data_IF_482628148074
#
_entry.id   IF_482628148074
#
_cell.length_a   1.000
_cell.length_b   1.000
_cell.length_c   1.000
_cell.angle_alpha   90.00
_cell.angle_beta   90.00
_cell.angle_gamma   90.00
#
_symmetry.space_group_name_H-M   'P 1'
#
loop_
_entity.id
_entity.type
_entity.pdbx_description
1 polymer ?
#
# COMPACT_ATOMS: atom_id res chain seq x y z
N UNK A 1 -8.61 2.16 -34.47
CA UNK A 1 -10.05 2.73 -34.85
C UNK A 1 -10.79 2.33 -35.42
N UNK A 2 -12.02 2.59 -33.87
CA UNK A 2 -13.68 1.92 -34.24
C UNK A 2 -14.26 3.31 -34.27
N UNK A 3 -14.43 3.28 -34.98
CA UNK A 3 -16.08 4.77 -35.37
C UNK A 3 -16.77 4.78 -34.40
N UNK A 4 -16.96 6.12 -33.53
CA UNK A 4 -17.99 6.73 -32.96
C UNK A 4 -19.12 6.76 -33.73
N UNK A 5 -20.29 6.02 -34.39
CA UNK A 5 -21.40 6.18 -35.03
C UNK A 5 -22.04 7.47 -34.49
N UNK A 6 -22.01 8.45 -35.57
CA UNK A 6 -22.82 9.91 -35.49
C UNK A 6 -23.82 10.07 -35.07
N UNK A 7 -24.40 10.67 -34.03
CA UNK A 7 -25.60 10.61 -33.67
C UNK A 7 -26.77 10.79 -35.08
N UNK A 8 -27.96 10.54 -34.93
CA UNK A 8 -28.68 10.56 -35.93
C UNK A 8 -30.00 11.65 -35.44
N UNK A 9 -29.18 13.05 -35.09
CA UNK A 9 -31.08 13.21 -35.23
C UNK A 9 -32.12 13.12 -36.31
N UNK A 10 -33.22 12.54 -36.17
CA UNK A 10 -34.32 13.01 -36.45
C UNK A 10 -35.10 14.16 -37.39
N UNK A 11 -35.52 15.17 -38.30
CA UNK A 11 -35.99 15.96 -39.16
C UNK A 11 -36.84 16.20 -37.94
N UNK A 12 -37.39 16.89 -37.20
CA UNK A 12 -38.26 17.61 -36.83
C UNK A 12 -38.76 17.57 -35.33
N UNK A 13 -37.57 18.66 -34.76
CA UNK A 13 -37.52 19.88 -33.77
C UNK A 13 -37.92 19.06 -32.41
N UNK A 14 -37.07 17.76 -32.14
CA UNK A 14 -37.29 17.47 -30.96
C UNK A 14 -35.82 17.53 -29.93
N UNK A 15 -35.72 17.75 -28.57
CA UNK A 15 -34.38 17.53 -28.18
C UNK A 15 -33.69 16.31 -28.40
N UNK A 16 -32.20 16.57 -28.77
CA UNK A 16 -31.20 14.78 -29.02
C UNK A 16 -31.85 14.61 -27.78
N UNK A 17 -32.04 13.42 -27.82
CA UNK A 17 -32.02 12.61 -26.33
C UNK A 17 -30.58 11.42 -26.37
N UNK A 18 -30.01 12.05 -25.23
CA UNK A 18 -28.33 11.47 -24.74
C UNK A 18 -28.73 9.55 -24.34
N UNK A 19 -27.90 8.70 -25.14
CA UNK A 19 -27.84 7.69 -25.30
C UNK A 19 -28.39 6.86 -23.94
N UNK A 20 -29.11 6.09 -23.73
CA UNK A 20 -30.12 5.13 -22.72
C UNK A 20 -29.18 5.11 -21.23
N UNK A 21 -29.68 4.84 -20.07
CA UNK A 21 -29.13 4.65 -18.87
C UNK A 21 -28.46 2.81 -18.86
N UNK A 22 -28.76 2.40 -19.68
CA UNK A 22 -28.32 0.49 -20.03
C UNK A 22 -27.62 0.43 -20.93
N UNK A 23 -26.98 1.01 -21.60
CA UNK A 23 -25.97 0.34 -22.27
C UNK A 23 -24.54 -0.53 -21.65
N UNK A 24 -24.70 -1.78 -21.78
CA UNK A 24 -23.60 -3.15 -21.09
C UNK A 24 -22.18 -2.34 -21.57
N UNK A 25 -21.78 -1.11 -22.17
CA UNK A 25 -20.46 -0.91 -22.48
C UNK A 25 -20.64 -0.01 -20.85
N UNK A 26 -21.51 0.37 -20.50
CA UNK A 26 -21.07 1.42 -19.71
C UNK A 26 -21.65 0.98 -18.29
N UNK A 27 -21.99 -0.63 -17.75
CA UNK A 27 -22.03 -1.10 -17.08
C UNK A 27 -20.79 -1.84 -16.62
N UNK A 28 -19.99 -1.99 -17.34
CA UNK A 28 -18.23 -2.56 -16.94
C UNK A 28 -17.72 -1.36 -16.69
N UNK A 29 -17.88 -0.08 -16.86
CA UNK A 29 -16.93 1.37 -16.08
C UNK A 29 -17.50 1.24 -14.95
N UNK A 30 -18.87 1.39 -14.71
CA UNK A 30 -19.45 1.86 -13.84
C UNK A 30 -19.71 0.61 -12.61
N UNK A 31 -18.62 -0.74 -12.41
CA UNK A 31 -18.09 -1.49 -11.50
C UNK A 31 -16.82 -1.01 -11.19
N UNK A 32 -16.11 -1.07 -12.11
CA UNK A 32 -14.79 -0.41 -12.05
C UNK A 32 -14.30 1.14 -11.06
N UNK A 33 -15.22 2.37 -11.54
CA UNK A 33 -16.09 3.10 -10.81
C UNK A 33 -16.20 3.31 -9.33
N UNK A 34 -16.87 2.15 -9.00
CA UNK A 34 -17.07 2.12 -7.98
C UNK A 34 -16.40 1.24 -6.70
N UNK A 35 -15.50 0.60 -7.24
CA UNK A 35 -14.57 0.04 -6.36
C UNK A 35 -13.37 1.28 -5.58
N UNK A 36 -13.13 2.12 -6.75
CA UNK A 36 -12.40 3.54 -6.01
C UNK A 36 -13.15 4.43 -5.17
N UNK A 37 -14.32 4.79 -5.40
CA UNK A 37 -15.17 5.06 -4.55
C UNK A 37 -15.46 4.42 -2.79
N UNK A 38 -15.65 3.04 -2.77
CA UNK A 38 -15.42 2.91 -1.67
C UNK A 38 -14.32 2.54 -0.83
N UNK A 39 -13.46 2.84 -1.80
CA UNK A 39 -11.69 2.87 -0.34
C UNK A 39 -11.70 4.25 0.18
N UNK A 40 -12.41 5.15 -0.18
CA UNK A 40 -12.25 6.43 0.53
C UNK A 40 -13.14 6.18 1.16
N UNK A 41 -14.02 5.63 1.58
CA UNK A 41 -15.17 5.71 2.69
C UNK A 41 -15.07 5.09 3.70
N UNK A 42 -13.64 3.92 3.56
CA UNK A 42 -13.47 2.72 4.41
C UNK A 42 -12.29 3.78 5.37
N UNK A 43 -11.78 4.75 5.60
CA UNK A 43 -10.89 5.09 6.09
C UNK A 43 -9.41 4.88 5.63
N UNK A 44 -8.59 4.41 4.73
CA UNK A 44 -7.60 4.20 4.25
C UNK A 44 -6.83 4.92 3.88
N UNK A 45 -5.81 5.90 4.61
CA UNK A 45 -5.44 7.10 4.68
C UNK A 45 -3.89 6.88 4.39
N UNK A 46 -3.24 5.80 4.17
CA UNK A 46 -1.58 6.30 4.11
C UNK A 46 -1.27 5.48 2.75
N UNK A 47 -1.99 4.52 2.46
CA UNK A 47 -2.52 3.80 1.29
C UNK A 47 -2.89 3.61 -0.09
N UNK A 48 -4.23 4.49 -0.29
CA UNK A 48 -4.72 4.74 -1.01
C UNK A 48 -4.51 5.61 -2.13
N UNK A 49 -3.18 6.19 -2.60
CA UNK A 49 -2.35 7.03 -3.81
C UNK A 49 -2.23 6.91 -4.91
N UNK A 50 -2.86 5.03 -4.96
CA UNK A 50 -3.43 4.16 -6.32
C UNK A 50 -4.18 3.43 -6.39
N UNK A 51 -4.38 2.93 -7.34
CA UNK A 51 -5.31 1.36 -7.49
C UNK A 51 -4.82 0.66 -7.16
N UNK A 52 -5.39 0.05 -6.29
CA UNK A 52 -4.63 -1.39 -5.97
C UNK A 52 -4.43 -2.46 -7.00
N UNK A 53 -3.10 -3.20 -7.26
CA UNK A 53 -3.32 -4.65 -7.84
C UNK A 53 -3.67 -5.50 -7.45
N UNK A 54 -3.81 -5.52 -6.08
CA UNK A 54 -4.39 -6.95 -5.67
C UNK A 54 -4.76 -6.35 -3.74
N UNK A 55 -5.89 -7.04 -3.57
CA UNK A 55 -6.47 -6.66 -2.19
C UNK A 55 -6.87 -8.03 -1.98
N UNK A 56 -6.47 -8.30 -0.21
CA UNK A 56 -7.15 -9.27 0.59
C UNK A 56 -8.37 -9.20 1.04
N UNK A 57 -9.20 -10.12 1.93
CA UNK A 57 -10.31 -10.30 2.62
C UNK A 57 -10.01 -9.67 4.19
N UNK A 58 -10.64 -9.61 5.27
CA UNK A 58 -10.86 -9.38 6.49
C UNK A 58 -10.18 -10.31 7.91
N UNK A 59 -9.60 -11.54 6.52
CA UNK A 59 -9.26 -12.54 7.46
C UNK A 59 -7.42 -13.02 6.73
N UNK A 60 -6.92 -13.89 8.01
CA UNK A 60 -5.54 -13.99 6.94
C UNK A 60 -5.10 -14.30 5.35
N UNK A 61 -4.70 -13.63 4.58
CA UNK A 61 -4.09 -14.01 3.18
C UNK A 61 -2.68 -14.40 2.79
N UNK A 62 -2.70 -14.66 1.91
CA UNK A 62 -1.34 -14.45 1.19
C UNK A 62 -1.46 -13.90 -0.37
N UNK A 63 -0.39 -12.92 -0.33
CA UNK A 63 -1.05 -12.17 -1.33
C UNK A 63 0.95 -11.32 -1.76
N UNK A 64 0.51 -11.93 -3.35
CA UNK A 64 2.47 -12.08 -4.19
C UNK A 64 1.88 -10.90 -5.10
N UNK A 65 2.98 -10.52 -5.12
CA UNK A 65 2.90 -9.20 -6.76
C UNK A 65 3.55 -9.63 -7.51
N UNK A 66 3.92 -9.16 -8.50
CA UNK A 66 4.74 -9.26 -9.65
C UNK A 66 6.32 -8.91 -9.87
N UNK A 67 6.57 -8.38 -11.27
CA UNK A 67 8.07 -8.00 -11.27
C UNK A 67 7.25 -6.95 -11.59
N UNK A 68 6.61 -5.72 -11.47
CA UNK A 68 6.58 -4.72 -11.66
C UNK A 68 5.49 -3.75 -10.24
N UNK A 69 5.77 -2.54 -10.71
CA UNK A 69 5.18 -1.64 -9.82
C UNK A 69 3.50 -2.30 -9.21
N UNK A 70 3.50 -2.59 -8.17
CA UNK A 70 2.28 -3.29 -7.30
C UNK A 70 1.63 -2.59 -5.89
N UNK A 71 0.44 -2.30 -6.06
CA UNK A 71 -0.21 -2.01 -4.86
C UNK A 71 -1.10 -3.32 -4.24
N UNK A 72 -0.66 -3.49 -2.82
CA UNK A 72 -1.27 -4.64 -2.31
C UNK A 72 -1.62 -4.01 -1.04
N UNK A 73 -2.88 -4.65 -0.88
CA UNK A 73 -3.90 -4.51 0.32
C UNK A 73 -4.02 -5.72 1.28
N UNK A 74 -3.86 -6.26 2.43
CA UNK A 74 -4.31 -7.09 3.00
C UNK A 74 -5.54 -6.84 3.27
N UNK A 75 -5.75 -5.78 4.39
CA UNK A 75 -7.01 -5.22 5.34
C UNK A 75 -7.31 -5.51 6.05
N UNK A 76 -7.20 -6.65 7.07
CA UNK A 76 -7.21 -7.26 8.47
C UNK A 76 -6.92 -8.91 8.64
N UNK A 77 -7.03 -8.53 9.98
CA UNK A 77 -6.33 -10.44 9.96
C UNK A 77 -4.55 -10.20 10.02
N UNK A 78 -4.18 -11.80 10.03
CA UNK A 78 -2.77 -11.38 10.03
C UNK A 78 -2.01 -12.12 8.21
N UNK A 79 -1.88 -11.40 7.36
CA UNK A 79 -1.59 -11.51 5.95
C UNK A 79 0.18 -11.32 5.96
N UNK A 80 0.24 -12.75 5.21
CA UNK A 80 1.69 -12.57 4.25
C UNK A 80 1.52 -11.86 3.09
N UNK A 81 2.73 -10.71 2.87
CA UNK A 81 2.38 -9.84 1.46
C UNK A 81 4.48 -9.91 1.05
N UNK A 82 4.07 -10.03 -0.25
CA UNK A 82 5.24 -10.16 -0.97
C UNK A 82 5.36 -8.96 -2.60
N UNK A 83 6.06 -8.10 -2.44
CA UNK A 83 6.30 -7.20 -3.65
C UNK A 83 6.92 -7.69 -4.49
N UNK A 84 7.69 -8.52 -4.58
CA UNK A 84 8.48 -9.09 -5.81
C UNK A 84 9.41 -8.31 -6.21
N UNK A 85 8.91 -7.63 -7.56
CA UNK A 85 9.97 -7.19 -7.92
C UNK A 85 9.27 -5.26 -8.32
N UNK A 86 9.68 -4.15 -8.90
CA UNK A 86 9.42 -3.24 -8.80
C UNK A 86 8.74 -2.18 -7.78
N UNK A 87 8.84 -1.20 -7.71
CA UNK A 87 8.50 0.18 -6.49
C UNK A 87 6.97 0.22 -6.19
N UNK A 88 6.60 -1.13 -4.94
CA UNK A 88 5.55 -1.23 -4.55
C UNK A 88 5.50 -0.25 -3.59
N UNK A 89 3.52 -0.52 -3.00
CA UNK A 89 2.99 -0.16 -1.98
C UNK A 89 2.44 -1.48 -1.61
N UNK A 90 2.70 -2.26 -0.22
CA UNK A 90 2.42 -2.96 0.40
C UNK A 90 2.04 -2.46 1.95
N UNK A 91 0.70 -2.93 2.07
CA UNK A 91 -0.38 -2.45 3.27
C UNK A 91 -0.65 -3.77 4.08
N UNK A 92 -0.23 -4.17 5.27
CA UNK A 92 -1.10 -5.07 5.87
C UNK A 92 -2.40 -5.01 6.22
N UNK A 93 -2.74 -3.68 7.73
CA UNK A 93 -4.05 -3.74 8.41
C UNK A 93 -3.88 -3.59 9.43
N UNK A 94 -4.75 -4.16 10.18
CA UNK A 94 -4.95 -4.67 11.49
C UNK A 94 -4.53 -6.12 11.51
N UNK A 95 -3.68 -6.18 12.51
CA UNK A 95 -3.65 -8.30 12.51
C UNK A 95 -1.85 -7.93 12.26
N UNK A 96 -1.51 -9.21 12.73
CA UNK A 96 0.06 -9.10 12.81
C UNK A 96 0.53 -9.26 12.00
N UNK A 97 1.09 -8.96 10.73
CA UNK A 97 1.31 -8.92 8.95
C UNK A 97 3.25 -9.51 9.31
N UNK A 98 3.19 -9.88 8.11
CA UNK A 98 4.33 -10.16 7.24
C UNK A 98 4.17 -9.44 6.13
N UNK A 99 5.45 -7.97 5.86
CA UNK A 99 5.24 -7.50 4.53
C UNK A 99 6.81 -7.45 3.83
N UNK A 100 6.97 -7.38 3.00
CA UNK A 100 8.41 -8.26 2.07
C UNK A 100 8.41 -7.38 0.78
N UNK A 101 9.31 -6.12 0.66
CA UNK A 101 9.13 -5.39 -0.58
C UNK A 101 9.87 -6.09 -1.76
N UNK A 102 10.97 -6.84 -1.41
CA UNK A 102 11.84 -7.90 -2.17
C UNK A 102 12.76 -6.20 -2.71
N UNK A 103 12.87 -6.56 -4.13
CA UNK A 103 13.46 -6.25 -5.32
C UNK A 103 12.75 -4.08 -5.70
N UNK A 104 13.27 -3.17 -5.24
CA UNK A 104 12.57 -2.50 -5.54
C UNK A 104 12.92 -0.86 -4.74
N UNK A 105 12.36 0.15 -5.01
CA UNK A 105 11.83 1.40 -4.38
C UNK A 105 10.37 1.69 -3.27
N UNK A 106 10.47 0.35 -2.14
CA UNK A 106 9.37 -0.17 -1.58
C UNK A 106 9.01 0.89 -0.53
N UNK A 107 7.63 0.88 -0.36
CA UNK A 107 6.70 1.24 0.51
C UNK A 107 5.64 0.56 1.23
N UNK A 108 6.30 0.26 2.64
CA UNK A 108 5.29 -0.76 3.33
C UNK A 108 4.80 0.01 4.70
N UNK A 109 3.56 -0.94 5.02
CA UNK A 109 2.71 0.31 6.13
C UNK A 109 2.10 -1.23 6.93
N UNK A 110 2.91 -1.40 8.27
CA UNK A 110 2.08 -2.43 9.02
C UNK A 110 0.73 -2.04 9.43
N UNK A 111 0.64 -0.58 9.92
CA UNK A 111 -0.64 -0.34 10.55
C UNK A 111 -0.96 -0.54 11.67
N UNK A 112 -1.56 -2.01 11.95
CA UNK A 112 -1.64 -2.34 13.60
C UNK A 112 -1.54 -3.62 14.25
N UNK A 113 -0.84 -4.08 15.05
CA UNK A 113 -0.44 -5.03 15.22
C UNK A 113 0.80 -5.18 15.73
N UNK A 114 1.63 -6.78 15.48
CA UNK A 114 2.87 -6.97 15.52
C UNK A 114 3.64 -7.82 14.20
N UNK A 115 3.79 -6.36 12.94
CA UNK A 115 4.59 -6.53 12.07
C UNK A 115 5.92 -7.09 11.76
N UNK A 116 6.16 -7.87 10.84
CA UNK A 116 7.77 -8.21 10.29
C UNK A 116 7.33 -7.59 9.20
N UNK A 117 8.39 -6.46 9.02
CA UNK A 117 8.51 -6.06 7.52
C UNK A 117 9.96 -6.08 7.04
N UNK A 118 10.39 -6.15 5.97
CA UNK A 118 11.50 -6.48 4.92
C UNK A 118 11.46 -5.78 3.97
N UNK A 119 12.37 -4.50 3.74
CA UNK A 119 12.31 -3.34 2.46
C UNK A 119 12.61 -4.36 1.64
N UNK A 120 14.06 -4.93 1.62
CA UNK A 120 15.07 -5.99 0.62
C UNK A 120 16.05 -4.54 -0.10
N UNK A 121 16.28 -5.21 -1.33
CA UNK A 121 17.17 -4.60 -2.04
C UNK A 121 16.40 -3.29 -2.66
N UNK A 122 17.66 -2.06 -2.34
CA UNK A 122 17.29 -0.69 -2.85
C UNK A 122 16.58 0.43 -1.70
N UNK A 123 16.21 1.54 -1.70
CA UNK A 123 15.97 2.23 -1.05
C UNK A 123 14.53 2.02 -0.61
N UNK A 124 14.12 1.74 0.85
CA UNK A 124 12.84 1.66 0.75
C UNK A 124 12.57 2.37 2.23
N UNK A 125 11.23 2.48 2.05
CA UNK A 125 10.42 2.96 3.22
C UNK A 125 9.47 2.06 4.14
N UNK A 126 9.66 2.49 4.89
CA UNK A 126 8.94 1.21 6.50
C UNK A 126 8.20 1.92 6.89
N UNK A 127 6.77 2.07 7.23
CA UNK A 127 5.98 2.42 9.07
C UNK A 127 5.67 1.48 9.28
N UNK A 128 6.04 0.93 10.65
CA UNK A 128 5.65 -0.36 11.46
C UNK A 128 4.23 0.44 12.00
N UNK A 129 3.68 1.54 12.88
CA UNK A 129 2.63 2.11 13.58
C UNK A 129 2.19 1.57 14.59
N UNK A 130 0.71 1.21 14.94
CA UNK A 130 0.64 0.51 16.33
C UNK A 130 1.30 -1.20 16.88
N UNK A 131 1.97 -1.19 18.00
CA UNK A 131 2.06 -2.12 18.39
C UNK A 131 3.69 -2.41 18.31
N UNK A 132 3.81 -3.76 18.70
CA UNK A 132 5.42 -4.27 18.70
C UNK A 132 6.36 -4.65 17.82
N UNK A 133 6.81 -3.97 16.32
CA UNK A 133 7.17 -3.93 15.09
C UNK A 133 8.64 -4.23 15.10
N UNK A 134 8.99 -5.17 13.70
CA UNK A 134 10.30 -5.69 13.45
C UNK A 134 10.31 -4.97 11.76
N UNK A 135 11.17 -4.37 11.81
CA UNK A 135 11.45 -3.38 10.63
C UNK A 135 12.97 -4.00 10.07
N UNK A 136 13.32 -4.28 9.11
CA UNK A 136 14.80 -4.21 8.70
C UNK A 136 14.82 -3.45 7.18
N UNK A 137 15.31 -2.81 6.78
CA UNK A 137 15.98 -1.77 5.40
C UNK A 137 16.19 -3.16 4.71
N UNK A 138 17.40 -3.65 5.37
CA UNK A 138 18.19 -4.73 4.18
C UNK A 138 19.31 -3.60 3.45
N UNK A 139 18.94 -3.40 2.27
CA UNK A 139 20.46 -3.39 1.66
C UNK A 139 19.41 -1.83 0.86
N UNK A 140 20.27 -1.35 1.01
CA UNK A 140 19.64 0.27 0.66
C UNK A 140 19.93 1.69 1.28
N UNK A 141 19.50 2.86 1.09
CA UNK A 141 19.15 3.97 1.30
C UNK A 141 17.96 3.96 2.55
N UNK A 142 17.51 3.12 3.48
CA UNK A 142 16.66 2.61 3.64
C UNK A 142 16.03 4.40 4.84
N UNK A 143 14.33 4.33 5.17
CA UNK A 143 13.99 5.25 5.50
C UNK A 143 12.87 4.31 6.72
N UNK A 144 13.10 4.18 8.17
CA UNK A 144 12.51 3.13 9.35
C UNK A 144 11.72 3.94 10.22
N UNK A 145 10.24 3.76 10.09
CA UNK A 145 9.87 4.67 11.31
C UNK A 145 9.03 3.70 12.34
N UNK A 146 9.21 3.16 13.15
CA UNK A 146 9.25 2.09 14.20
C UNK A 146 7.19 2.74 14.50
N UNK A 147 7.07 4.17 15.08
CA UNK A 147 5.63 4.35 15.45
C UNK A 147 5.15 4.33 16.76
N UNK A 148 4.84 3.58 17.14
CA UNK A 148 3.87 3.38 18.93
C UNK A 148 4.30 2.29 19.42
N UNK A 149 4.64 2.51 20.45
CA UNK A 149 5.21 1.13 21.09
C UNK A 149 6.66 0.48 20.56
N UNK A 150 7.03 -0.72 21.91
CA UNK A 150 8.56 -1.19 21.87
C UNK A 150 9.16 -2.12 20.30
N UNK A 151 9.56 -0.82 19.56
CA UNK A 151 10.39 -1.55 17.79
C UNK A 151 11.11 -1.88 17.97
N UNK A 152 11.26 -2.64 16.72
CA UNK A 152 12.59 -3.40 16.39
C UNK A 152 13.46 -2.57 15.42
N UNK A 153 13.72 -1.97 14.86
CA UNK A 153 14.31 -1.07 13.53
C UNK A 153 15.97 -1.63 13.53
N UNK A 154 16.17 -2.29 12.08
CA UNK A 154 17.67 -2.92 11.76
C UNK A 154 17.32 -2.07 10.36
N UNK A 155 18.42 -0.84 10.49
CA UNK A 155 18.44 -0.33 8.74
C UNK A 155 19.25 -1.14 8.19
N UNK A 156 20.54 -1.53 8.43
CA UNK A 156 21.26 -2.55 7.33
C UNK A 156 22.46 -2.31 6.96
N UNK A 157 22.66 -2.01 5.63
CA UNK A 157 23.24 -1.89 5.32
C UNK A 157 23.07 -0.49 4.25
N UNK A 158 24.48 0.53 3.97
CA UNK A 158 24.34 1.44 3.72
C UNK A 158 24.14 2.89 3.96
N UNK A 159 23.13 3.53 3.92
CA UNK A 159 22.75 5.11 4.53
C UNK A 159 21.61 5.20 4.82
N UNK A 160 20.94 4.77 6.53
CA UNK A 160 19.65 4.88 6.88
C UNK A 160 19.08 5.87 8.02
N UNK A 161 18.39 6.02 7.82
CA UNK A 161 17.26 6.55 8.81
C UNK A 161 16.24 6.33 9.34
N UNK A 162 16.52 6.24 10.84
CA UNK A 162 15.59 5.22 11.73
C UNK A 162 15.02 6.19 12.65
N UNK A 163 13.73 6.74 12.74
CA UNK A 163 12.64 7.26 13.48
C UNK A 163 12.02 6.77 14.94
N UNK A 164 12.87 6.67 15.62
CA UNK A 164 11.93 6.37 16.51
C UNK A 164 10.31 6.82 17.48
N UNK A 165 9.34 5.76 17.69
CA UNK A 165 8.51 6.75 18.48
C UNK A 165 9.05 7.83 19.61
N UNK A 166 7.79 7.37 20.88
CA UNK A 166 7.93 8.47 22.08
C UNK A 166 8.95 7.47 22.94
N UNK A 167 9.86 8.29 23.64
CA UNK A 167 10.85 7.79 24.37
C UNK A 167 10.22 6.79 25.90
N UNK A 168 9.52 6.76 25.98
CA UNK A 168 8.81 5.38 26.36
C UNK A 168 8.71 4.33 26.34
N UNK A 169 8.35 4.16 24.59
CA UNK A 169 8.18 3.20 23.91
C UNK A 169 9.24 1.83 24.05
N UNK A 170 10.24 2.10 24.18
CA UNK A 170 11.56 1.38 24.28
C UNK A 170 12.34 0.25 22.80
N UNK A 171 12.51 1.27 21.73
CA UNK A 171 12.72 0.77 20.34
C UNK A 171 14.52 0.57 20.86
N UNK A 172 14.35 -0.51 19.79
CA UNK A 172 15.58 -0.99 19.66
C UNK A 172 16.26 -0.89 18.35
N UNK A 173 17.12 0.23 18.15
CA UNK A 173 17.66 0.75 16.82
C UNK A 173 19.00 0.22 16.25
N UNK A 174 18.92 -0.69 15.69
CA UNK A 174 20.86 -1.15 14.94
C UNK A 174 20.81 -0.75 13.96
N UNK A 175 22.00 -0.58 13.10
CA UNK A 175 22.80 -0.02 12.03
C UNK A 175 21.77 0.59 11.02
N UNK A 176 21.54 1.92 12.14
CA UNK A 176 21.04 3.12 11.14
C UNK A 176 22.32 4.47 11.44
N UNK A 177 22.11 5.04 10.32
CA UNK A 177 23.17 6.10 10.34
C UNK A 177 23.05 7.37 10.81
N UNK A 178 21.37 7.46 10.62
CA UNK A 178 20.88 8.72 10.96
C UNK A 178 19.64 7.96 12.41
N UNK A 179 19.53 8.25 13.36
CA UNK A 179 18.34 7.51 14.54
C UNK A 179 17.85 9.12 14.38
N UNK A 180 16.85 9.66 14.31
CA UNK A 180 15.57 10.65 14.66
C UNK A 180 14.57 10.10 15.74
N UNK A 181 13.62 11.15 16.18
CA UNK A 181 12.73 10.89 17.42
C UNK A 181 13.24 11.98 18.87
N UNK A 182 12.49 11.73 19.80
CA UNK A 182 12.86 12.45 20.93
C UNK A 182 14.02 11.46 21.88
N UNK A 183 14.59 11.55 22.80
CA UNK A 183 15.39 11.33 23.50
C UNK A 183 14.79 11.34 24.90
#
# INVERSE_FOLDING_TARGET
MLAVSPARCFPGGAPCFLPWPNDPALEELVRVQRTAQLLSDAGFSLCAGRVPTLVGTPGSDVLTGGAGVDVILGLGGNDGIEGQGGDDVLCGGPGDDTLLGDSGHDRAYGEAGKDLMRGGPGPDLLYGGEGNDRLSGEAGSDELHGGNDGDTLDGGAERDVCERGAPEDGDAVVNCEEVRGVP
#
